data_IF_315413959642
#
_entry.id   IF_315413959642
#
_cell.length_a   1.000
_cell.length_b   1.000
_cell.length_c   1.000
_cell.angle_alpha   90.00
_cell.angle_beta   90.00
_cell.angle_gamma   90.00
#
_symmetry.space_group_name_H-M   'P 1'
#
loop_
_entity.id
_entity.type
_entity.pdbx_description
1 polymer ?
#
# COMPACT_ATOMS: atom_id res chain seq x y z
N UNK A 1 -0.65 9.44 5.86
CA UNK A 1 -1.44 8.89 5.19
C UNK A 1 -2.16 10.13 4.46
N UNK A 2 -3.11 10.98 5.03
CA UNK A 2 -3.70 12.11 4.96
C UNK A 2 -3.45 13.20 4.21
N UNK A 3 -2.06 13.41 3.95
CA UNK A 3 -1.58 14.68 3.59
C UNK A 3 -0.65 14.30 1.92
N UNK A 4 -0.76 12.93 1.54
CA UNK A 4 -0.28 12.36 0.46
C UNK A 4 -1.47 11.09 0.09
N UNK A 5 -0.99 10.02 0.35
CA UNK A 5 -1.47 8.83 0.01
C UNK A 5 -2.63 9.30 -0.51
N UNK A 6 -3.86 10.16 0.38
CA UNK A 6 -5.19 10.13 0.04
C UNK A 6 -6.09 10.92 -0.50
N UNK A 7 -4.61 11.76 -1.24
CA UNK A 7 -4.85 12.91 -2.07
C UNK A 7 -4.33 12.37 -3.53
N UNK A 8 -3.09 11.87 -3.68
CA UNK A 8 -2.43 11.29 -4.56
C UNK A 8 -3.45 10.30 -5.04
N UNK A 9 -3.98 9.00 -4.62
CA UNK A 9 -4.73 8.40 -4.98
C UNK A 9 -6.00 8.82 -6.22
N UNK A 10 -6.26 9.71 -5.98
CA UNK A 10 -7.45 10.42 -6.59
C UNK A 10 -7.26 10.57 -7.87
N UNK A 11 -5.74 11.05 -8.13
CA UNK A 11 -5.60 11.60 -9.28
C UNK A 11 -4.92 10.10 -10.34
N UNK A 12 -5.24 8.77 -10.14
CA UNK A 12 -5.01 7.89 -10.84
C UNK A 12 -5.87 7.30 -11.56
N UNK A 13 -6.12 7.09 -12.50
CA UNK A 13 -7.58 6.57 -13.36
C UNK A 13 -7.43 5.15 -13.10
N UNK A 14 -6.73 4.38 -12.89
CA UNK A 14 -6.97 3.07 -12.57
C UNK A 14 -6.15 3.10 -11.41
N UNK A 15 -6.03 3.65 -10.47
CA UNK A 15 -5.31 3.24 -8.73
C UNK A 15 -5.99 2.67 -7.99
N UNK A 16 -5.16 1.84 -7.41
CA UNK A 16 -6.11 1.50 -5.95
C UNK A 16 -4.87 1.47 -4.39
N UNK A 17 -5.79 2.07 -3.71
CA UNK A 17 -5.09 2.46 -2.06
C UNK A 17 -5.51 1.51 -0.98
N UNK A 18 -4.52 0.17 -0.97
CA UNK A 18 -4.39 -0.05 0.39
C UNK A 18 -3.49 0.39 1.53
N UNK A 19 -3.98 0.24 2.72
CA UNK A 19 -3.58 0.52 3.79
C UNK A 19 -3.28 -0.53 5.17
N UNK A 20 -2.52 -0.18 5.46
CA UNK A 20 -2.27 -1.12 7.05
C UNK A 20 -2.49 -0.23 8.05
N UNK A 21 -3.66 -0.30 8.99
CA UNK A 21 -3.32 0.10 10.30
C UNK A 21 -2.82 -0.70 11.47
N UNK A 22 -1.87 0.14 12.10
CA UNK A 22 -0.88 -0.05 12.95
C UNK A 22 0.50 -0.69 12.59
N UNK A 23 0.53 -0.78 11.43
CA UNK A 23 2.28 -1.20 10.96
C UNK A 23 2.89 0.05 10.51
N UNK A 24 4.20 -0.32 10.76
CA UNK A 24 5.14 0.98 10.85
C UNK A 24 5.45 1.38 9.15
N UNK A 25 6.23 2.73 9.23
CA UNK A 25 6.60 3.30 8.01
C UNK A 25 6.84 1.96 6.90
N UNK A 26 7.71 1.56 7.76
CA UNK A 26 9.16 0.28 7.02
C UNK A 26 8.27 -0.95 6.97
N UNK A 27 7.15 -1.46 6.72
CA UNK A 27 5.89 -2.17 6.43
C UNK A 27 6.94 -3.35 6.14
N UNK A 28 7.28 -3.02 4.83
CA UNK A 28 7.68 -4.05 3.84
C UNK A 28 9.36 -4.58 4.38
N UNK A 29 9.73 -4.05 5.62
CA UNK A 29 11.10 -4.89 6.29
C UNK A 29 10.46 -5.67 7.81
N UNK A 30 9.55 -4.93 8.27
CA UNK A 30 9.00 -4.96 9.28
C UNK A 30 8.05 -6.03 9.74
N UNK A 31 7.31 -6.23 8.79
CA UNK A 31 5.78 -7.60 8.38
C UNK A 31 6.21 -7.96 7.01
N UNK A 32 7.25 -8.23 6.37
CA UNK A 32 7.51 -8.94 4.73
C UNK A 32 6.12 -9.83 4.86
N UNK A 33 5.99 -10.87 5.88
CA UNK A 33 4.67 -11.98 5.59
C UNK A 33 3.25 -11.61 5.32
N UNK A 34 3.40 -10.17 5.70
CA UNK A 34 2.04 -9.74 5.61
C UNK A 34 2.01 -9.15 4.43
N UNK A 35 2.77 -8.06 4.00
CA UNK A 35 3.00 -6.99 2.65
C UNK A 35 3.35 -7.63 1.20
N UNK A 36 4.65 -9.19 1.17
CA UNK A 36 4.91 -9.49 0.49
C UNK A 36 4.12 -9.86 -0.56
N UNK A 37 3.06 -11.11 0.25
CA UNK A 37 1.79 -11.68 -0.79
C UNK A 37 0.93 -10.78 -1.58
N UNK A 38 0.82 -9.60 -0.98
CA UNK A 38 -0.20 -8.53 -1.50
C UNK A 38 0.34 -7.35 -2.67
N UNK A 39 1.94 -7.20 -2.87
CA UNK A 39 2.73 -6.64 -3.56
C UNK A 39 2.70 -7.90 -4.94
N UNK A 40 2.82 -8.98 -4.16
CA UNK A 40 2.97 -10.00 -5.42
C UNK A 40 1.45 -10.51 -6.53
N UNK A 41 0.62 -9.84 -5.49
CA UNK A 41 -0.39 -10.05 -5.82
C UNK A 41 -1.05 -8.62 -7.22
N UNK A 42 -0.93 -8.02 -6.59
CA UNK A 42 -0.91 -6.24 -7.32
C UNK A 42 -0.46 -6.68 -8.53
N UNK A 43 1.11 -7.23 -8.70
CA UNK A 43 1.89 -6.89 -10.12
C UNK A 43 1.29 -8.13 -11.14
N UNK A 44 0.29 -8.54 -10.30
CA UNK A 44 0.08 -9.70 -11.47
C UNK A 44 -1.37 -9.40 -12.30
N UNK A 45 -1.98 -8.39 -11.71
CA UNK A 45 -3.07 -7.68 -12.00
C UNK A 45 -2.93 -7.34 -13.29
#
# INVERSE_FOLDING_TARGET
>A
IADSALKSIDLLQNGTLKTYPGLPHGLFATSPDVINPDLLAFAKA
#
